data_IF_402657184006
#
_entry.id   IF_402657184006
#
_cell.length_a   1.000
_cell.length_b   1.000
_cell.length_c   1.000
_cell.angle_alpha   90.00
_cell.angle_beta   90.00
_cell.angle_gamma   90.00
#
_symmetry.space_group_name_H-M   'P 1'
#
loop_
_entity.id
_entity.type
_entity.pdbx_description
1 polymer ?
#
# COMPACT_ATOMS: atom_id res chain seq x y z
N UNK A 1 -23.98 -0.60 -6.32
CA UNK A 1 -23.56 -0.97 -5.54
C UNK A 1 -23.96 -0.07 -3.60
N UNK A 2 -24.00 -0.64 -2.66
CA UNK A 2 -24.51 0.11 -1.54
C UNK A 2 -23.01 0.09 -0.30
N UNK A 3 -22.94 0.71 0.50
CA UNK A 3 -22.53 0.78 1.14
C UNK A 3 -22.48 -0.50 2.80
N UNK A 4 -21.46 -1.71 2.58
CA UNK A 4 -22.21 -2.63 4.16
C UNK A 4 -22.38 -1.88 5.14
N UNK A 5 -21.29 -1.22 5.60
CA UNK A 5 -21.70 -0.38 6.71
C UNK A 5 -23.04 0.40 7.27
N UNK A 6 -23.64 1.42 6.06
CA UNK A 6 -24.99 2.10 6.29
C UNK A 6 -26.21 0.87 6.28
N UNK A 7 -25.95 -0.12 5.12
CA UNK A 7 -27.01 -0.88 5.15
C UNK A 7 -26.90 -1.77 6.50
N UNK A 8 -26.23 -2.60 6.96
CA UNK A 8 -26.15 -2.42 8.21
C UNK A 8 -26.71 -1.79 9.91
N UNK A 9 -26.45 -0.77 9.42
CA UNK A 9 -27.09 0.45 10.74
C UNK A 9 -28.72 0.18 10.38
N UNK A 10 -29.05 0.33 8.64
CA UNK A 10 -30.34 0.76 8.30
C UNK A 10 -31.47 -1.03 8.70
N UNK A 11 -30.81 -1.83 8.47
CA UNK A 11 -31.17 -3.00 8.89
C UNK A 11 -31.47 -3.34 10.18
N UNK A 12 -30.73 -2.77 11.13
CA UNK A 12 -30.65 -3.01 12.32
C UNK A 12 -31.70 -1.99 12.84
N UNK A 13 -31.60 -0.71 12.45
CA UNK A 13 -32.70 0.21 12.76
C UNK A 13 -34.29 -0.17 12.63
N UNK A 14 -34.72 -1.13 11.24
CA UNK A 14 -35.98 -2.18 11.09
C UNK A 14 -36.09 -2.97 12.28
N UNK A 15 -35.15 -3.62 13.02
CA UNK A 15 -35.55 -4.67 13.75
C UNK A 15 -35.67 -3.58 14.98
N UNK A 16 -35.13 -2.93 15.73
CA UNK A 16 -35.09 -1.90 16.60
C UNK A 16 -33.79 -2.43 17.25
N UNK A 17 -32.77 -2.66 16.55
CA UNK A 17 -31.77 -3.06 17.03
C UNK A 17 -30.65 -2.08 17.43
N UNK A 18 -29.89 -2.10 18.44
CA UNK A 18 -28.41 -1.14 18.85
C UNK A 18 -27.57 -1.52 17.93
N UNK A 19 -26.73 -0.41 17.17
CA UNK A 19 -25.40 -0.68 16.49
C UNK A 19 -24.31 0.10 16.94
N UNK A 20 -23.25 -0.75 16.97
CA UNK A 20 -21.61 -0.44 17.27
C UNK A 20 -21.04 -0.31 16.74
N UNK A 21 -20.08 0.68 16.01
CA UNK A 21 -19.18 0.66 15.66
C UNK A 21 -18.07 0.85 15.89
N UNK A 22 -16.87 0.10 15.65
CA UNK A 22 -15.84 -0.11 16.30
C UNK A 22 -14.85 0.00 15.25
N UNK A 23 -13.55 1.27 14.89
CA UNK A 23 -12.67 1.02 14.17
C UNK A 23 -11.62 2.07 15.00
N UNK A 24 -10.08 1.76 14.70
CA UNK A 24 -9.24 2.86 14.77
C UNK A 24 -9.60 3.91 14.18
N UNK A 25 -10.09 3.45 12.70
CA UNK A 25 -9.88 4.97 11.55
C UNK A 25 -11.56 4.81 10.57
N UNK A 26 -11.79 5.58 11.83
CA UNK A 26 -13.50 5.63 11.25
C UNK A 26 -13.58 6.43 9.94
N UNK A 27 -14.81 6.01 9.27
CA UNK A 27 -14.70 7.12 8.32
C UNK A 27 -15.25 8.37 8.34
N UNK A 28 -14.69 9.04 7.31
CA UNK A 28 -15.08 10.54 7.65
C UNK A 28 -16.81 11.22 7.90
N UNK A 29 -17.50 10.28 7.06
CA UNK A 29 -19.38 10.22 7.49
C UNK A 29 -19.22 9.72 8.72
N UNK A 30 -19.26 8.77 9.42
CA UNK A 30 -18.92 7.98 10.50
C UNK A 30 -18.88 8.67 11.65
N UNK A 31 -17.33 9.43 10.98
CA UNK A 31 -16.93 10.83 12.42
C UNK A 31 -17.93 12.33 12.76
N UNK A 32 -18.03 12.37 11.27
CA UNK A 32 -18.60 13.64 11.44
C UNK A 32 -20.67 13.46 12.56
N UNK A 33 -21.04 12.10 11.80
CA UNK A 33 -22.05 11.53 12.45
C UNK A 33 -22.09 11.83 13.89
N UNK A 34 -20.99 10.90 14.51
CA UNK A 34 -20.47 11.20 15.78
C UNK A 34 -20.09 12.10 16.28
N UNK A 35 -19.20 13.05 15.92
CA UNK A 35 -18.91 14.86 16.55
C UNK A 35 -20.53 15.72 16.57
N UNK A 36 -20.91 15.46 15.49
CA UNK A 36 -22.46 16.01 15.45
C UNK A 36 -23.58 15.81 16.36
N UNK A 37 -23.53 14.23 17.22
CA UNK A 37 -24.09 14.46 17.57
C UNK A 37 -24.82 13.41 17.65
N UNK A 38 -25.26 12.72 16.17
CA UNK A 38 -26.11 12.04 15.66
C UNK A 38 -26.06 10.50 16.22
N UNK A 39 -24.78 10.34 16.10
CA UNK A 39 -24.09 8.84 17.05
C UNK A 39 -23.35 9.44 18.42
N UNK A 40 -23.49 8.42 19.36
CA UNK A 40 -22.87 8.55 20.02
C UNK A 40 -21.19 8.18 20.29
N UNK A 41 -20.57 9.19 20.27
CA UNK A 41 -19.08 8.74 20.38
C UNK A 41 -18.41 8.24 22.00
N UNK A 42 -17.66 7.51 21.40
CA UNK A 42 -16.41 6.45 22.56
C UNK A 42 -15.68 6.46 22.50
N UNK A 43 -14.48 7.19 22.57
CA UNK A 43 -13.37 7.19 22.32
C UNK A 43 -12.09 6.54 22.80
N UNK A 44 -11.38 5.91 22.36
CA UNK A 44 -10.28 4.85 23.42
C UNK A 44 -8.84 5.20 23.59
N UNK A 45 -8.20 5.96 23.78
CA UNK A 45 -6.96 6.57 23.96
C UNK A 45 -5.77 5.84 24.44
N UNK A 46 -6.15 4.88 25.63
CA UNK A 46 -5.29 3.94 26.20
C UNK A 46 -5.13 2.34 24.88
N UNK A 47 -4.19 2.14 24.68
CA UNK A 47 -3.79 1.38 24.44
C UNK A 47 -3.62 0.04 25.13
N UNK A 48 -4.17 -1.48 24.94
CA UNK A 48 -4.34 -2.21 25.84
C UNK A 48 -2.06 -2.57 25.91
N UNK A 49 -1.85 -2.89 27.28
CA UNK A 49 -0.62 -3.44 28.02
C UNK A 49 0.26 -1.65 27.54
N UNK A 50 -0.20 -0.63 27.76
CA UNK A 50 0.65 0.36 27.36
C UNK A 50 1.97 0.71 25.97
N UNK A 51 0.97 -0.55 25.39
CA UNK A 51 1.85 -0.65 23.88
C UNK A 51 2.15 1.05 23.40
N UNK A 52 3.00 1.25 23.07
CA UNK A 52 3.94 2.87 21.81
C UNK A 52 3.24 2.40 20.52
N UNK A 53 3.00 3.48 19.61
CA UNK A 53 2.93 3.56 18.12
C UNK A 53 4.39 3.07 17.96
N UNK A 54 4.53 2.28 17.02
CA UNK A 54 5.74 2.45 16.38
C UNK A 54 6.20 3.85 15.85
N UNK A 55 7.60 3.93 15.42
CA UNK A 55 8.12 5.37 15.16
C UNK A 55 8.48 5.03 13.56
N UNK A 56 7.32 6.41 13.16
CA UNK A 56 7.31 6.27 11.52
C UNK A 56 8.53 7.02 10.86
N UNK A 57 9.33 6.67 9.87
CA UNK A 57 10.70 6.88 9.57
C UNK A 57 10.27 7.55 7.93
N UNK A 58 10.50 8.59 7.14
CA UNK A 58 10.23 8.58 5.98
C UNK A 58 11.18 9.36 5.14
N UNK A 59 11.39 8.22 4.00
CA UNK A 59 12.61 8.39 3.21
C UNK A 59 12.08 8.62 1.88
N UNK A 60 12.82 10.35 1.55
CA UNK A 60 12.62 10.77 0.39
C UNK A 60 13.76 9.93 -0.48
N UNK A 61 13.00 9.58 -1.24
CA UNK A 61 14.12 8.38 -2.46
C UNK A 61 14.10 8.96 -3.96
N UNK A 62 13.70 10.46 -4.13
CA UNK A 62 13.49 11.59 -5.15
C UNK A 62 14.80 11.32 -5.39
N UNK A 63 15.93 11.84 -4.74
CA UNK A 63 17.46 11.72 -4.69
C UNK A 63 18.15 10.94 -5.29
N UNK A 64 17.87 9.60 -4.78
CA UNK A 64 18.16 8.60 -5.14
C UNK A 64 17.96 7.77 -6.55
N UNK A 65 16.73 8.33 -7.20
CA UNK A 65 16.04 8.03 -8.46
C UNK A 65 16.98 8.61 -9.22
N UNK A 66 16.75 10.13 -9.08
CA UNK A 66 17.82 11.18 -10.32
C UNK A 66 19.72 10.94 -10.30
N UNK A 67 20.37 10.04 -9.41
CA UNK A 67 21.61 9.53 -9.21
C UNK A 67 21.74 8.23 -9.90
N UNK A 68 21.09 7.16 -10.30
CA UNK A 68 20.53 5.99 -10.52
C UNK A 68 19.38 5.91 -12.14
N UNK A 69 20.06 6.30 -12.83
CA UNK A 69 18.34 5.81 -13.77
C UNK A 69 18.28 4.76 -13.98
N UNK A 70 18.48 3.84 -13.11
CA UNK A 70 18.64 1.90 -13.31
C UNK A 70 17.17 2.15 -12.03
N UNK A 71 16.57 0.92 -11.67
CA UNK A 71 15.79 0.00 -11.17
C UNK A 71 16.23 0.23 -9.65
N UNK A 72 16.48 0.95 -9.44
CA UNK A 72 16.72 0.88 -7.36
C UNK A 72 14.89 1.14 -6.81
N UNK A 73 14.48 0.02 -6.46
CA UNK A 73 13.36 -0.39 -5.93
C UNK A 73 13.34 -0.05 -4.12
N UNK A 74 14.49 -0.44 -3.75
CA UNK A 74 14.87 -0.20 -2.31
C UNK A 74 16.22 0.64 -2.19
N UNK A 75 15.10 1.38 -1.27
CA UNK A 75 16.37 2.96 -0.68
C UNK A 75 17.30 2.34 0.23
N UNK A 76 18.73 2.82 0.15
CA UNK A 76 19.57 2.72 1.08
C UNK A 76 18.98 2.13 2.38
N UNK A 77 18.46 3.46 2.72
CA UNK A 77 18.02 3.61 4.11
C UNK A 77 17.38 2.33 4.22
N UNK A 78 16.33 1.62 3.87
CA UNK A 78 14.94 0.50 3.38
C UNK A 78 16.42 -0.70 3.74
N UNK A 79 17.30 -0.87 3.18
CA UNK A 79 18.42 -1.84 2.80
C UNK A 79 18.83 -1.87 4.02
N UNK A 80 19.22 -1.11 4.73
CA UNK A 80 20.08 -1.05 6.17
C UNK A 80 19.42 -1.22 7.29
N UNK A 81 18.24 -0.95 7.19
CA UNK A 81 17.12 -1.63 8.03
C UNK A 81 16.28 -2.75 7.91
N UNK A 82 16.49 -3.76 6.90
CA UNK A 82 16.17 -4.87 6.83
C UNK A 82 17.17 -5.95 7.38
N UNK A 83 18.23 -5.16 7.08
CA UNK A 83 20.00 -6.05 7.18
C UNK A 83 19.84 -5.73 9.03
N UNK A 84 19.65 -5.01 9.84
CA UNK A 84 19.68 -5.11 11.45
C UNK A 84 18.57 -5.74 12.11
N UNK A 85 17.38 -5.83 11.54
CA UNK A 85 16.25 -6.36 11.16
C UNK A 85 16.42 -8.07 11.26
N UNK A 86 17.08 -8.53 10.30
CA UNK A 86 17.35 -9.69 9.92
C UNK A 86 18.52 -10.49 11.01
N UNK A 87 19.63 -9.48 11.41
CA UNK A 87 20.69 -9.71 12.05
C UNK A 87 20.55 -9.94 13.51
N UNK A 88 19.12 -10.11 13.65
CA UNK A 88 18.60 -10.06 15.17
C UNK A 88 17.50 -11.13 15.18
N UNK A 89 17.67 -11.94 13.76
CA UNK A 89 16.77 -13.39 13.71
C UNK A 89 15.12 -12.30 13.76
N UNK A 90 14.98 -11.41 13.72
CA UNK A 90 13.64 -10.71 13.79
C UNK A 90 13.09 -10.45 11.95
N UNK A 91 11.70 -10.52 11.91
CA UNK A 91 11.25 -10.32 10.61
C UNK A 91 10.56 -9.54 10.08
N UNK A 92 10.48 -9.33 8.88
CA UNK A 92 10.21 -8.03 7.75
C UNK A 92 9.15 -7.80 6.91
N UNK A 93 8.19 -7.48 7.19
CA UNK A 93 7.12 -7.31 6.47
C UNK A 93 6.97 -5.88 5.05
N UNK A 94 7.22 -6.13 3.54
CA UNK A 94 7.26 -4.91 2.32
C UNK A 94 6.01 -4.91 2.08
N UNK A 95 5.73 -3.84 2.08
CA UNK A 95 4.13 -3.76 1.81
C UNK A 95 4.16 -2.71 0.43
N UNK A 96 3.44 -3.24 -0.84
CA UNK A 96 3.52 -2.51 -1.98
C UNK A 96 1.80 -3.01 -2.43
N UNK A 97 1.43 -1.42 -2.28
CA UNK A 97 -0.22 -1.44 -2.47
C UNK A 97 -0.94 -1.76 -4.26
N UNK A 98 0.28 -2.19 -4.82
CA UNK A 98 0.00 -2.61 -6.38
C UNK A 98 -0.61 -3.75 -6.84
N UNK A 99 -1.77 -3.99 -7.38
CA UNK A 99 -2.35 -4.62 -7.67
C UNK A 99 -2.25 -4.31 -9.19
N UNK A 100 -1.06 -5.47 -10.20
CA UNK A 100 -0.96 -5.26 -11.54
C UNK A 100 0.05 -4.76 -12.06
N UNK A 101 0.06 -4.77 -13.19
CA UNK A 101 0.99 -4.29 -14.18
C UNK A 101 0.97 -2.41 -14.64
N UNK A 102 -0.15 -1.94 -13.71
CA UNK A 102 -0.37 -0.27 -14.29
C UNK A 102 0.56 0.36 -14.52
N UNK A 103 1.14 0.84 -15.39
CA UNK A 103 2.30 1.95 -15.43
C UNK A 103 1.81 3.14 -14.88
N UNK A 104 2.28 3.81 -14.21
CA UNK A 104 1.76 5.56 -14.53
C UNK A 104 2.83 5.81 -14.36
N UNK A 105 2.66 7.04 -15.36
CA UNK A 105 3.86 8.20 -15.25
C UNK A 105 3.99 9.01 -14.40
N UNK A 106 5.31 9.74 -13.97
CA UNK A 106 5.37 10.19 -12.68
C UNK A 106 6.75 11.25 -12.99
N UNK A 107 6.37 12.71 -12.37
CA UNK A 107 7.00 14.06 -12.97
C UNK A 107 8.40 13.16 -12.12
N UNK A 108 9.45 12.94 -13.01
CA UNK A 108 11.13 12.51 -12.10
C UNK A 108 11.86 13.72 -11.36
N UNK A 109 10.89 14.72 -11.45
CA UNK A 109 11.52 16.12 -10.93
C UNK A 109 10.63 16.88 -9.72
N UNK A 110 9.21 16.88 -9.54
CA UNK A 110 8.42 16.96 -8.61
C UNK A 110 7.27 16.25 -8.39
N UNK A 111 7.65 15.20 -8.91
CA UNK A 111 6.77 13.77 -8.57
C UNK A 111 5.25 14.12 -8.97
N UNK A 112 4.70 15.25 -10.14
CA UNK A 112 3.32 15.17 -10.32
C UNK A 112 3.05 14.07 -11.00
N UNK A 113 1.82 13.41 -10.97
CA UNK A 113 1.40 12.31 -11.39
C UNK A 113 0.01 12.97 -12.25
N UNK A 114 -0.11 12.60 -14.04
CA UNK A 114 -1.25 12.80 -14.39
C UNK A 114 -2.44 12.23 -13.81
N UNK A 115 -3.60 13.14 -13.66
CA UNK A 115 -4.64 12.48 -13.43
C UNK A 115 -6.34 12.90 -13.85
N UNK A 116 -7.35 11.98 -13.85
CA UNK A 116 -8.36 12.34 -14.87
C UNK A 116 -9.50 13.81 -14.61
N UNK A 117 -9.67 14.09 -15.43
CA UNK A 117 -10.23 15.60 -15.71
C UNK A 117 -11.29 15.67 -15.13
N UNK A 118 -12.04 14.67 -14.79
CA UNK A 118 -13.78 13.90 -14.28
C UNK A 118 -14.08 13.22 -12.58
N UNK A 119 -12.63 12.82 -12.86
CA UNK A 119 -13.01 11.56 -11.50
C UNK A 119 -11.58 11.90 -10.07
N UNK A 120 -11.18 12.81 -10.56
CA UNK A 120 -9.58 13.61 -9.46
C UNK A 120 -8.38 12.15 -9.53
N UNK A 121 -8.93 11.25 -10.13
CA UNK A 121 -7.30 9.94 -9.93
C UNK A 121 -6.88 9.97 -10.71
N UNK A 122 -5.45 9.23 -10.39
CA UNK A 122 -4.36 8.96 -11.72
C UNK A 122 -4.63 8.26 -12.54
N UNK A 123 -3.83 8.39 -13.90
CA UNK A 123 -4.10 7.97 -15.26
C UNK A 123 -3.13 7.00 -15.57
N UNK A 124 -3.75 5.28 -15.77
CA UNK A 124 -2.95 4.69 -16.08
C UNK A 124 -2.14 4.83 -17.56
N UNK A 125 -0.71 4.06 -17.29
CA UNK A 125 -0.20 4.40 -19.11
C UNK A 125 -0.48 2.95 -19.83
N UNK A 126 -1.00 3.14 -20.22
CA UNK A 126 -0.66 1.40 -21.36
C UNK A 126 -0.20 1.47 -22.34
N UNK A 127 1.04 0.95 -22.35
CA UNK A 127 2.32 0.95 -23.37
C UNK A 127 1.79 0.72 -24.54
N UNK A 128 1.02 -0.71 -24.44
CA UNK A 128 1.11 -1.18 -26.22
C UNK A 128 -0.01 0.05 -26.88
N UNK A 129 -0.95 0.48 -26.65
CA UNK A 129 -1.71 1.61 -26.91
C UNK A 129 -0.82 2.68 -26.74
N UNK A 130 -0.03 3.07 -26.14
CA UNK A 130 0.23 4.49 -25.98
C UNK A 130 -0.57 5.65 -25.54
N UNK A 131 -1.34 5.15 -24.63
CA UNK A 131 -2.63 5.75 -24.04
C UNK A 131 -2.34 5.80 -22.40
N UNK A 132 -2.82 6.97 -21.73
CA UNK A 132 -3.51 7.28 -20.49
C UNK A 132 -4.97 6.59 -20.23
N UNK A 133 -4.93 6.02 -19.37
CA UNK A 133 -6.40 5.70 -19.70
C UNK A 133 -6.84 5.98 -18.08
N UNK A 134 -7.95 6.08 -17.97
CA UNK A 134 -8.72 6.54 -16.26
C UNK A 134 -9.71 5.47 -16.33
N UNK A 135 -9.27 4.27 -15.36
CA UNK A 135 -9.90 2.70 -15.00
C UNK A 135 -11.42 3.05 -14.06
N UNK A 136 -11.86 4.49 -13.93
CA UNK A 136 -12.60 4.48 -13.06
C UNK A 136 -13.82 5.01 -13.77
N UNK A 137 -13.22 5.92 -15.06
CA UNK A 137 -14.59 6.16 -15.44
C UNK A 137 -14.35 5.72 -17.12
N UNK A 138 -13.10 5.04 -17.60
CA UNK A 138 -12.71 4.56 -19.01
C UNK A 138 -12.21 5.73 -20.20
N UNK A 139 -12.21 6.92 -19.45
CA UNK A 139 -11.89 8.15 -20.44
C UNK A 139 -9.94 7.79 -20.56
N UNK A 140 -9.67 8.03 -21.93
CA UNK A 140 -8.64 7.66 -22.46
C UNK A 140 -8.12 9.39 -22.65
N UNK A 141 -6.91 9.46 -22.73
CA UNK A 141 -6.26 10.67 -22.90
C UNK A 141 -4.85 10.60 -23.47
N UNK A 142 -4.06 11.79 -24.43
CA UNK A 142 -2.74 10.92 -25.00
C UNK A 142 -1.70 10.77 -24.01
N UNK A 143 -0.93 10.37 -24.35
CA UNK A 143 0.76 10.22 -23.27
C UNK A 143 1.27 12.17 -22.95
N UNK A 144 1.62 12.22 -21.47
CA UNK A 144 1.83 13.33 -21.40
C UNK A 144 3.16 13.49 -21.69
N UNK A 145 3.70 14.30 -21.74
CA UNK A 145 5.42 14.56 -22.26
C UNK A 145 5.91 15.28 -21.65
N UNK A 146 5.35 16.86 -21.28
CA UNK A 146 5.73 17.71 -20.27
C UNK A 146 5.03 17.70 -19.15
N UNK A 147 5.60 17.93 -18.07
CA UNK A 147 4.56 18.39 -16.81
C UNK A 147 4.20 19.09 -16.57
N UNK A 148 2.44 19.05 -16.32
CA UNK A 148 1.68 20.50 -16.07
C UNK A 148 2.02 21.23 -15.04
N UNK A 149 2.83 20.52 -14.26
CA UNK A 149 3.13 21.35 -12.43
C UNK A 149 4.44 21.63 -12.92
N UNK A 150 5.76 21.63 -13.21
CA UNK A 150 6.87 22.25 -13.40
C UNK A 150 7.63 22.50 -14.81
N UNK A 151 6.88 21.92 -15.98
CA UNK A 151 7.32 22.25 -17.43
C UNK A 151 8.29 21.15 -17.66
N UNK A 152 8.85 20.25 -16.73
CA UNK A 152 9.84 19.05 -17.26
C UNK A 152 9.70 17.87 -18.15
N UNK A 153 10.03 17.52 -19.20
CA UNK A 153 10.27 16.39 -19.58
C UNK A 153 10.31 15.41 -19.27
N UNK A 154 10.77 15.42 -18.14
CA UNK A 154 11.36 13.61 -17.13
C UNK A 154 10.34 13.32 -16.65
N UNK A 155 9.72 12.39 -17.63
CA UNK A 155 9.24 11.24 -16.55
C UNK A 155 9.74 9.97 -16.80
N UNK A 156 9.11 9.47 -15.43
CA UNK A 156 9.92 8.19 -14.80
C UNK A 156 8.42 7.41 -14.64
N UNK A 157 8.46 5.85 -15.78
CA UNK A 157 7.84 5.02 -15.75
C UNK A 157 7.77 4.09 -14.09
N UNK A 158 7.05 4.64 -13.02
CA UNK A 158 7.42 3.08 -12.29
C UNK A 158 6.44 2.37 -12.34
N UNK A 159 7.39 0.87 -12.57
CA UNK A 159 6.50 -0.31 -12.55
C UNK A 159 7.09 -1.44 -12.11
N UNK A 160 7.15 -1.61 -10.70
CA UNK A 160 7.40 -2.71 -10.37
C UNK A 160 6.39 -3.33 -9.70
N UNK A 161 6.25 -4.90 -9.66
CA UNK A 161 5.29 -5.73 -8.79
C UNK A 161 6.40 -6.13 -7.72
N UNK A 162 5.55 -7.07 -7.12
CA UNK A 162 5.74 -7.81 -5.87
C UNK A 162 6.91 -8.55 -6.00
N UNK A 163 6.79 -9.11 -7.67
CA UNK A 163 7.73 -10.11 -8.18
C UNK A 163 9.58 -9.18 -8.67
N UNK A 164 9.41 -8.19 -8.95
CA UNK A 164 10.89 -7.66 -8.86
C UNK A 164 11.26 -6.95 -7.78
N UNK A 165 10.54 -6.88 -6.55
CA UNK A 165 10.67 -6.31 -5.23
C UNK A 165 11.48 -7.96 -4.86
N UNK A 166 10.67 -8.95 -4.84
CA UNK A 166 11.27 -10.17 -4.14
C UNK A 166 12.61 -10.22 -4.82
N UNK A 167 12.87 -10.44 -6.29
CA UNK A 167 14.35 -10.16 -7.04
C UNK A 167 15.18 -9.41 -6.00
N UNK A 168 15.06 -8.44 -5.96
CA UNK A 168 15.77 -7.35 -5.89
C UNK A 168 15.72 -7.96 -4.15
N UNK A 169 15.45 -8.57 -3.40
CA UNK A 169 15.60 -8.80 -2.13
C UNK A 169 16.50 -9.61 -1.90
N UNK A 170 16.36 -11.34 -3.26
CA UNK A 170 16.89 -12.28 -3.33
C UNK A 170 18.50 -11.63 -3.56
N UNK A 171 18.41 -10.55 -4.67
CA UNK A 171 20.04 -10.65 -4.56
C UNK A 171 20.39 -10.11 -3.88
N UNK A 172 20.10 -8.98 -2.73
CA UNK A 172 20.75 -8.18 -1.97
C UNK A 172 20.90 -8.88 -0.33
N UNK A 173 20.07 -9.93 0.01
CA UNK A 173 19.76 -10.79 1.14
C UNK A 173 19.72 -12.18 0.73
N UNK A 174 21.03 -12.48 -0.23
CA UNK A 174 20.52 -14.11 -0.49
C UNK A 174 20.78 -15.28 0.84
N UNK A 175 21.01 -14.85 1.92
CA UNK A 175 20.55 -15.92 2.63
C UNK A 175 19.26 -15.83 3.64
N UNK A 176 18.77 -14.79 3.00
CA UNK A 176 17.34 -14.72 3.59
C UNK A 176 15.96 -15.24 2.85
N UNK A 177 15.51 -15.77 3.85
CA UNK A 177 14.16 -16.74 3.04
C UNK A 177 12.56 -15.52 2.47
N UNK A 178 12.97 -15.32 1.51
CA UNK A 178 12.08 -14.30 1.12
C UNK A 178 10.47 -15.10 0.55
N UNK A 179 9.52 -14.36 0.88
CA UNK A 179 8.47 -15.23 0.15
C UNK A 179 7.24 -13.82 0.08
N UNK A 180 6.83 -13.91 -1.23
CA UNK A 180 5.66 -13.32 -1.77
C UNK A 180 4.29 -13.60 -1.22
N UNK A 181 3.23 -12.69 -0.96
CA UNK A 181 1.72 -12.64 -0.88
C UNK A 181 0.77 -11.83 -1.54
N UNK A 182 0.80 -11.95 -3.13
CA UNK A 182 -0.40 -11.61 -4.02
C UNK A 182 -1.37 -12.42 -4.24
N UNK A 183 -2.20 -11.81 -5.35
CA UNK A 183 -3.16 -12.74 -6.29
C UNK A 183 -2.62 -13.54 -6.91
N UNK A 184 -1.63 -13.70 -7.29
CA UNK A 184 -0.58 -14.77 -7.90
C UNK A 184 0.02 -16.00 -7.37
N UNK A 185 -0.03 -15.84 -6.54
CA UNK A 185 1.18 -16.67 -5.42
C UNK A 185 0.35 -17.22 -4.52
N UNK A 186 -1.10 -16.99 -4.27
CA UNK A 186 -2.10 -17.41 -3.35
C UNK A 186 -3.45 -17.95 -3.47
N UNK A 187 -3.33 -18.30 -5.51
CA UNK A 187 -4.46 -18.72 -5.68
C UNK A 187 -5.09 -20.12 -5.15
N UNK A 188 -4.48 -20.98 -4.63
CA UNK A 188 -4.75 -22.08 -3.98
C UNK A 188 -5.99 -21.91 -2.56
N UNK A 189 -6.89 -22.87 -2.36
CA UNK A 189 -7.60 -22.77 -1.13
C UNK A 189 -7.44 -22.35 0.23
N UNK A 190 -5.98 -22.66 0.55
CA UNK A 190 -5.22 -22.95 1.73
C UNK A 190 -4.22 -22.04 1.08
N UNK A 191 -3.59 -21.81 0.09
CA UNK A 191 -1.92 -20.89 -0.11
C UNK A 191 -1.36 -20.00 0.93
N UNK A 192 -2.63 -19.15 1.20
CA UNK A 192 -2.60 -18.18 2.47
C UNK A 192 -2.48 -18.48 3.56
N UNK A 193 -3.34 -19.33 3.98
CA UNK A 193 -3.18 -19.84 5.23
C UNK A 193 -1.70 -20.11 5.54
N UNK A 194 -1.24 -21.12 4.60
CA UNK A 194 -0.13 -22.08 4.99
C UNK A 194 0.90 -21.26 4.89
N UNK A 195 1.15 -19.89 4.25
CA UNK A 195 2.11 -18.74 3.95
C UNK A 195 2.26 -18.15 5.45
N UNK A 196 0.96 -17.60 5.62
CA UNK A 196 0.98 -17.28 7.14
C UNK A 196 1.63 -17.93 8.45
N UNK A 197 0.94 -19.13 8.60
CA UNK A 197 1.44 -19.94 9.02
C UNK A 197 3.19 -20.13 8.64
N UNK A 198 3.52 -20.18 7.68
CA UNK A 198 5.31 -20.66 7.76
C UNK A 198 5.79 -19.10 7.87
N UNK A 199 5.35 -18.11 7.56
CA UNK A 199 5.72 -16.66 8.22
C UNK A 199 5.28 -16.93 10.11
N UNK A 200 4.22 -17.25 10.77
CA UNK A 200 4.38 -17.14 12.07
C UNK A 200 5.28 -17.95 12.81
N UNK A 201 5.64 -19.04 11.92
CA UNK A 201 6.90 -20.40 11.99
C UNK A 201 7.81 -19.97 11.94
N UNK A 202 8.43 -18.66 11.78
CA UNK A 202 9.83 -18.38 11.51
C UNK A 202 10.45 -18.56 10.39
N UNK A 203 9.69 -19.33 9.16
CA UNK A 203 10.53 -20.11 8.12
C UNK A 203 10.49 -19.10 6.63
N UNK A 204 10.36 -17.57 6.96
CA UNK A 204 10.21 -16.88 6.13
C UNK A 204 10.88 -15.62 6.98
N UNK A 205 11.43 -14.84 5.99
CA UNK A 205 12.20 -13.73 7.24
C UNK A 205 12.07 -12.01 6.75
N UNK A 206 11.65 -12.57 5.15
CA UNK A 206 10.91 -11.50 4.30
C UNK A 206 10.07 -11.47 4.14
N UNK A 207 8.53 -11.14 4.16
CA UNK A 207 7.18 -11.34 3.83
C UNK A 207 6.91 -9.62 3.05
N UNK A 208 6.76 -10.28 1.28
CA UNK A 208 6.40 -8.97 0.09
C UNK A 208 5.38 -9.32 -0.21
N UNK A 209 4.15 -7.99 0.41
CA UNK A 209 2.62 -8.35 0.02
C UNK A 209 1.94 -6.78 -0.37
N UNK A 210 0.88 -7.31 -0.95
CA UNK A 210 0.06 -6.30 -0.93
C UNK A 210 -1.16 -6.49 0.05
N UNK A 211 -2.22 -5.49 -0.36
CA UNK A 211 -3.31 -5.29 0.64
C UNK A 211 -3.68 -6.68 1.68
N UNK A 212 -3.36 -8.02 1.31
CA UNK A 212 -3.70 -9.47 2.02
C UNK A 212 -2.59 -9.13 3.26
N UNK A 213 -1.51 -8.61 2.99
CA UNK A 213 -0.53 -8.32 4.41
C UNK A 213 -0.93 -8.31 5.41
N UNK A 214 -1.90 -6.84 5.18
CA UNK A 214 -1.92 -6.00 6.11
C UNK A 214 -3.35 -5.82 7.05
N UNK A 215 -4.18 -6.71 6.58
CA UNK A 215 -5.87 -7.14 7.12
C UNK A 215 -5.57 -8.10 8.22
N UNK A 216 -6.18 -8.04 9.12
CA UNK A 216 -6.21 -8.74 10.20
C UNK A 216 -5.04 -9.49 11.06
N UNK A 217 -3.68 -9.08 10.60
CA UNK A 217 -2.74 -10.36 10.47
C UNK A 217 -1.88 -9.11 11.91
N UNK A 218 -1.27 -10.66 12.77
CA UNK A 218 -0.69 -9.40 14.42
C UNK A 218 0.31 -10.72 14.32
N UNK A 219 1.93 -10.24 14.00
CA UNK A 219 2.89 -11.13 14.10
C UNK A 219 4.10 -10.33 15.50
N UNK A 220 4.14 -11.48 15.98
CA UNK A 220 4.94 -11.20 17.29
C UNK A 220 6.58 -10.73 16.90
N UNK A 221 6.97 -11.46 15.86
CA UNK A 221 8.04 -11.48 15.09
C UNK A 221 8.97 -10.64 14.30
N UNK A 222 7.43 -9.58 14.14
CA UNK A 222 7.86 -8.51 12.88
C UNK A 222 8.39 -7.34 13.71
N UNK A 223 9.82 -6.45 13.54
CA UNK A 223 10.33 -4.88 13.81
C UNK A 223 10.52 -4.37 13.03
N UNK A 224 10.12 -4.30 11.52
CA UNK A 224 10.03 -3.72 10.70
C UNK A 224 9.11 -3.76 9.76
N UNK A 225 8.33 -2.67 9.27
CA UNK A 225 7.15 -2.29 7.97
C UNK A 225 7.99 -1.57 6.93
N UNK A 226 8.29 -1.51 5.91
CA UNK A 226 8.42 -1.53 4.41
C UNK A 226 7.20 -0.62 3.64
N UNK A 227 6.85 0.60 4.05
CA UNK A 227 5.89 0.83 2.73
C UNK A 227 6.83 1.39 1.51
N UNK A 228 6.29 0.83 0.43
CA UNK A 228 6.58 1.45 -0.88
C UNK A 228 6.17 2.08 -1.68
N UNK A 229 6.44 3.21 -2.34
CA UNK A 229 5.87 3.86 -3.42
C UNK A 229 4.71 4.71 -2.87
N UNK A 230 5.04 4.98 -1.31
CA UNK A 230 3.68 5.60 -0.43
C UNK A 230 3.18 6.51 -0.43
N UNK A 231 3.77 7.25 -1.81
CA UNK A 231 2.91 8.43 -2.60
C UNK A 231 2.31 8.01 -3.52
N UNK A 232 2.40 7.10 -4.38
CA UNK A 232 1.17 6.02 -5.26
C UNK A 232 0.24 5.63 -4.04
N UNK A 233 0.55 5.62 -3.15
CA UNK A 233 -1.08 5.19 -2.12
C UNK A 233 -2.05 6.63 -1.96
N UNK A 234 -1.46 7.27 -2.12
CA UNK A 234 -2.38 8.38 -1.49
C UNK A 234 -3.37 9.31 -2.51
N UNK A 235 -2.39 8.37 -3.84
CA UNK A 235 -3.32 9.22 -5.33
C UNK A 235 -4.48 7.87 -6.13
N UNK A 236 -4.48 7.22 -5.48
CA UNK A 236 -5.95 6.02 -5.91
C UNK A 236 -6.88 6.68 -4.97
N UNK A 237 -7.61 6.70 -5.65
CA UNK A 237 -9.22 6.65 -4.57
C UNK A 237 -10.07 5.35 -4.13
N UNK A 238 -9.91 5.10 -3.41
CA UNK A 238 -10.65 3.92 -3.43
C UNK A 238 -12.21 3.54 -4.00
#
# INVERSE_FOLDING_TARGET
RYNGRDAAIYFASLFGAKTVLGSGTPSVESYYNAVSGKYGLVELFQRYGDLQLPPIRFVDTRSIIQKDKSKIILSPALIESVKQVLERGRQVILFQNRRGYDPYQICGVCSWIPQCKYCDVSLTFHKLTNKLVCHYCGTTYPPVYTCAACGSDKFLQRNFGTEKIEEQLQETFPDARVARMDIDTVRGKNAHDVLIQQFEQNRVDILVGTQMVVKGLDFDNVDLVGILDADGLLHFAD
#
